data_IF_152252374645
#
_entry.id   IF_152252374645
#
_cell.length_a   1.000
_cell.length_b   1.000
_cell.length_c   1.000
_cell.angle_alpha   90.00
_cell.angle_beta   90.00
_cell.angle_gamma   90.00
#
_symmetry.space_group_name_H-M   'P 1'
#
loop_
_entity.id
_entity.type
_entity.pdbx_description
1 polymer ?
#
# COMPACT_ATOMS: atom_id res chain seq x y z
N UNK A 1 6.69 -6.34 18.16
CA UNK A 1 7.39 -5.69 17.80
C UNK A 1 6.84 -4.56 16.39
N UNK A 2 5.96 -3.37 16.54
CA UNK A 2 5.92 -2.86 14.93
C UNK A 2 7.53 -2.26 14.18
N UNK A 3 7.49 -2.82 13.24
CA UNK A 3 9.26 -2.21 13.09
C UNK A 3 8.38 -0.82 12.71
N UNK A 4 9.48 0.16 12.77
CA UNK A 4 8.86 1.43 11.98
C UNK A 4 8.50 2.09 11.23
N UNK A 5 7.09 1.88 10.98
CA UNK A 5 6.22 2.57 9.81
C UNK A 5 7.04 3.78 9.09
N UNK A 6 6.82 3.81 8.35
CA UNK A 6 7.11 5.29 7.74
C UNK A 6 5.79 6.41 7.96
N UNK A 7 6.58 7.68 8.63
CA UNK A 7 5.49 8.35 8.84
C UNK A 7 5.30 9.24 7.31
N UNK A 8 3.46 9.62 7.51
CA UNK A 8 2.37 9.55 7.99
C UNK A 8 2.01 8.06 7.84
N UNK A 9 1.64 6.87 8.95
CA UNK A 9 0.80 6.51 8.48
C UNK A 9 -1.01 6.93 8.68
N UNK A 10 -1.23 6.53 7.38
CA UNK A 10 -2.50 6.76 6.86
C UNK A 10 -3.29 6.09 6.74
N UNK A 11 -3.31 4.54 6.94
CA UNK A 11 -3.88 3.35 7.20
C UNK A 11 -3.43 2.51 7.72
N UNK A 12 -3.68 1.34 8.67
CA UNK A 12 -3.22 0.33 9.25
C UNK A 12 -4.38 -1.18 9.50
N UNK A 13 -4.09 -1.69 8.89
CA UNK A 13 -4.96 -2.99 8.63
C UNK A 13 -3.82 -4.05 10.05
N UNK A 14 -4.14 -5.52 9.62
CA UNK A 14 -4.05 -6.54 10.35
C UNK A 14 -2.18 -7.02 10.68
N UNK A 15 -1.47 -7.08 9.22
CA UNK A 15 -0.29 -7.55 8.24
C UNK A 15 0.02 -5.82 7.87
N UNK A 16 -0.87 -5.35 7.64
CA UNK A 16 -0.21 -4.38 6.12
C UNK A 16 -0.69 -2.94 6.87
N UNK A 17 0.07 -2.05 6.54
CA UNK A 17 -0.01 -0.37 6.60
C UNK A 17 -0.11 0.31 5.40
N UNK A 18 -0.50 1.45 5.39
CA UNK A 18 -0.02 2.70 4.01
C UNK A 18 0.49 3.48 4.83
N UNK A 19 1.45 3.78 4.44
CA UNK A 19 2.22 4.76 5.22
C UNK A 19 2.95 5.81 4.12
N UNK A 20 3.34 6.80 4.46
CA UNK A 20 4.26 7.99 3.38
C UNK A 20 5.24 7.43 2.74
N UNK A 21 5.54 5.98 2.76
CA UNK A 21 6.40 5.46 1.76
C UNK A 21 5.41 4.33 0.85
N UNK A 22 4.42 4.04 0.67
CA UNK A 22 3.95 3.07 0.48
C UNK A 22 2.76 2.46 0.45
N UNK A 23 3.14 0.78 0.84
CA UNK A 23 2.39 -0.14 1.53
C UNK A 23 3.41 -0.49 2.37
N UNK A 24 3.47 -0.95 3.24
CA UNK A 24 4.25 -1.54 4.21
C UNK A 24 3.80 -2.95 4.94
N UNK A 25 4.57 -3.94 5.51
CA UNK A 25 4.32 -5.08 6.35
C UNK A 25 4.47 -4.47 7.40
N UNK A 26 3.90 -4.94 8.90
CA UNK A 26 3.68 -4.52 10.08
C UNK A 26 5.10 -5.08 10.42
N UNK A 27 5.69 -6.29 9.79
CA UNK A 27 6.18 -7.09 10.15
C UNK A 27 7.89 -6.66 9.96
N UNK A 28 7.71 -5.98 8.92
CA UNK A 28 8.80 -4.82 8.21
C UNK A 28 9.46 -5.29 7.27
N UNK A 29 8.93 -6.72 6.57
CA UNK A 29 9.44 -7.74 5.79
C UNK A 29 9.05 -7.28 4.27
N UNK A 30 8.00 -6.64 4.02
CA UNK A 30 7.97 -6.07 2.96
C UNK A 30 7.74 -4.92 3.13
N UNK A 31 7.96 -3.57 1.56
CA UNK A 31 7.54 -2.71 1.04
C UNK A 31 7.35 -2.54 -0.44
N UNK A 32 6.26 -1.81 -0.69
CA UNK A 32 6.18 -1.46 -2.02
C UNK A 32 6.00 0.17 -2.12
N UNK A 33 6.58 0.97 -2.97
CA UNK A 33 6.17 1.76 -2.43
C UNK A 33 5.68 3.00 -3.93
N UNK A 34 4.85 3.78 -3.39
CA UNK A 34 3.80 4.03 -4.10
C UNK A 34 3.86 4.39 -5.74
N UNK A 35 5.33 4.77 -6.25
CA UNK A 35 5.73 4.41 -7.20
C UNK A 35 5.33 2.89 -7.96
N UNK A 36 4.94 2.17 -7.75
CA UNK A 36 4.84 0.65 -8.03
C UNK A 36 3.51 0.35 -7.95
N UNK A 37 2.54 1.52 -7.18
CA UNK A 37 0.82 1.08 -6.86
C UNK A 37 0.24 1.77 -8.10
N UNK A 38 -0.15 0.50 -9.15
CA UNK A 38 -0.61 1.19 -10.45
C UNK A 38 -1.96 1.95 -10.18
N UNK A 39 -2.51 2.75 -10.98
CA UNK A 39 -3.71 3.28 -10.69
C UNK A 39 -5.22 2.96 -10.65
N UNK A 40 -5.80 3.29 -10.16
CA UNK A 40 -7.22 1.91 -9.81
C UNK A 40 -7.88 1.68 -10.93
N UNK A 41 -7.60 2.19 -12.09
CA UNK A 41 -8.23 1.83 -13.67
C UNK A 41 -6.79 1.14 -13.68
N UNK A 42 -6.04 1.00 -13.40
CA UNK A 42 -4.62 0.14 -14.11
C UNK A 42 -4.94 -0.78 -13.05
N UNK A 43 -5.16 -2.54 -13.81
CA UNK A 43 -5.36 -3.51 -13.77
C UNK A 43 -4.63 -4.31 -12.52
N UNK A 44 -4.76 -5.55 -11.99
CA UNK A 44 -4.07 -6.18 -10.91
C UNK A 44 -2.68 -5.89 -11.42
N UNK A 45 -1.66 -5.59 -10.41
CA UNK A 45 -0.16 -5.30 -10.25
C UNK A 45 0.66 -7.13 -10.31
N UNK A 46 1.45 -7.04 -10.74
CA UNK A 46 1.82 -8.56 -10.91
C UNK A 46 2.58 -8.86 -9.02
N UNK A 47 3.31 -7.95 -8.59
CA UNK A 47 3.87 -8.22 -7.10
C UNK A 47 2.90 -8.71 -6.28
N UNK A 48 1.36 -8.25 -6.90
CA UNK A 48 -0.17 -8.99 -6.01
C UNK A 48 0.05 -10.81 -6.02
N UNK A 49 -0.07 -10.68 -7.28
CA UNK A 49 -0.52 -12.47 -7.10
C UNK A 49 1.29 -12.78 -6.65
N UNK A 50 2.36 -12.43 -6.57
CA UNK A 50 3.85 -12.87 -5.69
C UNK A 50 3.11 -12.87 -4.45
N UNK A 51 3.11 -11.71 -4.02
CA UNK A 51 2.57 -11.92 -2.32
C UNK A 51 1.51 -12.76 -1.85
N UNK A 52 0.52 -12.71 -2.28
CA UNK A 52 -0.84 -13.58 -2.18
C UNK A 52 -0.07 -15.57 -2.37
N UNK A 53 0.86 -15.48 -2.77
CA UNK A 53 1.25 -17.35 -3.22
C UNK A 53 2.37 -17.50 -1.88
N UNK A 54 2.67 -16.50 -1.43
CA UNK A 54 3.49 -16.68 0.35
C UNK A 54 2.96 -17.05 1.26
N UNK A 55 3.65 -17.92 1.71
CA UNK A 55 2.63 -18.36 2.99
C UNK A 55 2.77 -17.35 4.18
N UNK A 56 1.45 -17.44 5.09
CA UNK A 56 1.35 -16.16 5.87
C UNK A 56 0.59 -14.59 5.80
N UNK A 57 0.73 -14.71 4.13
CA UNK A 57 0.18 -13.30 3.48
C UNK A 57 -1.08 -13.55 3.93
N UNK A 58 -1.91 -12.37 4.68
CA UNK A 58 -3.38 -12.19 4.64
C UNK A 58 -3.65 -11.33 3.42
N UNK A 59 -3.94 -12.33 2.36
CA UNK A 59 -4.51 -11.40 1.51
C UNK A 59 -5.88 -10.26 0.95
N UNK A 60 -6.58 -10.44 2.44
CA UNK A 60 -7.80 -9.55 1.97
C UNK A 60 -7.59 -8.08 3.12
N UNK A 61 -6.27 -8.15 3.75
CA UNK A 61 -5.63 -7.26 4.22
C UNK A 61 -4.95 -6.24 3.64
N UNK A 62 -4.28 -7.11 2.48
CA UNK A 62 -2.98 -6.30 1.60
C UNK A 62 -4.17 -6.30 0.48
N UNK A 63 -5.87 -6.55 0.10
CA UNK A 63 -5.86 -5.72 -0.87
C UNK A 63 -6.97 -4.58 -0.11
N UNK A 64 -7.08 -4.85 0.78
CA UNK A 64 -7.62 -3.33 1.52
C UNK A 64 -6.24 -2.26 1.65
N UNK A 65 -5.10 -2.30 1.59
CA UNK A 65 -4.10 -1.96 1.72
C UNK A 65 -4.10 -1.20 0.38
N UNK A 66 -4.33 -2.24 -0.55
CA UNK A 66 -3.88 -1.53 -1.77
C UNK A 66 -5.18 -0.60 -2.58
N UNK A 67 -6.59 -0.60 -1.78
CA UNK A 67 -7.24 0.09 -2.29
C UNK A 67 -7.10 1.69 -1.45
N UNK A 68 -6.75 1.97 -0.66
CA UNK A 68 -6.36 2.52 0.13
C UNK A 68 -5.19 3.64 -0.19
N UNK A 69 -4.10 3.00 -0.66
CA UNK A 69 -3.17 3.35 -1.47
C UNK A 69 -3.55 3.82 -2.67
N UNK A 70 -4.32 3.27 -3.60
CA UNK A 70 -4.95 4.17 -5.08
C UNK A 70 -5.76 5.02 -5.00
N UNK A 71 -6.67 5.11 -3.33
CA UNK A 71 -7.41 6.73 -3.17
C UNK A 71 -6.38 7.20 -2.88
N UNK A 72 -5.61 7.29 -2.16
CA UNK A 72 -4.40 8.34 -1.93
C UNK A 72 -3.79 8.98 -3.11
N UNK A 73 -3.23 8.31 -3.86
CA UNK A 73 -2.74 8.61 -4.97
C UNK A 73 -3.84 9.47 -5.71
N UNK A 74 -4.89 8.96 -6.31
CA UNK A 74 -6.66 9.60 -6.55
C UNK A 74 -6.44 10.92 -6.49
N UNK A 75 -6.37 11.23 -4.66
CA UNK A 75 -6.82 12.37 -4.28
C UNK A 75 -5.34 13.44 -4.30
N UNK A 76 -4.00 13.19 -4.08
CA UNK A 76 -3.24 13.67 -4.70
C UNK A 76 -2.70 14.20 -6.25
N UNK A 77 -3.13 13.37 -7.17
CA UNK A 77 -3.36 13.87 -8.44
C UNK A 77 -4.15 14.52 -8.59
N UNK A 78 -5.22 14.43 -7.80
CA UNK A 78 -6.42 16.16 -7.96
C UNK A 78 -6.04 17.36 -7.34
N UNK A 79 -4.87 17.31 -6.90
CA UNK A 79 -4.60 18.38 -6.15
C UNK A 79 -3.39 19.33 -6.80
N UNK A 80 -4.21 19.48 -8.13
CA UNK A 80 -3.47 20.99 -8.95
C UNK A 80 -2.51 22.14 -7.82
N UNK A 81 -1.59 22.15 -7.53
CA UNK A 81 -1.08 22.92 -7.06
C UNK A 81 -1.62 24.72 -7.98
N UNK A 82 -2.45 25.68 -7.80
CA UNK A 82 -2.99 26.54 -8.01
C UNK A 82 -1.56 27.67 -7.54
N UNK A 83 -1.09 28.29 -8.69
CA UNK A 83 -0.07 29.16 -9.27
C UNK A 83 -0.54 30.18 -9.27
#
# INVERSE_FOLDING_TARGET
MSHGLTEPVRWEGRQWAVTGYGIEALDGMYHIPFSEIPDAEAGRPEWLDGLWRRYGTDRNDLDAALRVARALRGEEAGVKPVA
#
